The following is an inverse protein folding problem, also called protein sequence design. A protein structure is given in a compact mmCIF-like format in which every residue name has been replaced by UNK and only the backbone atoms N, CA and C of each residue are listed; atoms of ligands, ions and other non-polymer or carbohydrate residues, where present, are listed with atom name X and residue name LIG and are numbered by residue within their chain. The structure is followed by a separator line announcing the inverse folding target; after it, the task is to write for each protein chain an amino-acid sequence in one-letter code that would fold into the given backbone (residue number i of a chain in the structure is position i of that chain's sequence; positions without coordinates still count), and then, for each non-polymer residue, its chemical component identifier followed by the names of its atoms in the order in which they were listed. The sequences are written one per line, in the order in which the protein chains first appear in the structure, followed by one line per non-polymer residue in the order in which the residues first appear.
data_IF_190214973630
#
_entry.id   IF_190214973630
#
_cell.length_a   1.000
_cell.length_b   1.000
_cell.length_c   1.000
_cell.angle_alpha   90.00
_cell.angle_beta   90.00
_cell.angle_gamma   90.00
#
_symmetry.space_group_name_H-M   'P 1'
#
loop_
_entity.id
_entity.type
_entity.pdbx_description
1 polymer ?
#
# COMPACT_ATOMS: atom_id res chain seq x y z
N UNK A 1 -4.16 79.18 -3.20
CA UNK A 1 -5.25 77.91 -3.25
C UNK A 1 -4.76 76.89 -4.24
N UNK A 2 -3.89 75.97 -3.07
CA UNK A 2 -3.83 75.03 -3.93
C UNK A 2 -4.31 73.31 -3.96
N UNK A 3 -5.63 72.84 -5.02
CA UNK A 3 -5.88 71.76 -4.69
C UNK A 3 -5.56 71.00 -5.04
N UNK A 4 -5.36 70.17 -3.95
CA UNK A 4 -4.97 68.50 -4.04
C UNK A 4 -5.86 67.76 -4.08
N UNK A 5 -5.61 66.91 -5.39
CA UNK A 5 -6.51 65.76 -5.75
C UNK A 5 -5.77 64.62 -5.03
N UNK A 6 -6.67 63.45 -4.52
CA UNK A 6 -6.56 62.11 -3.70
C UNK A 6 -5.94 61.44 -4.57
N UNK A 7 -4.77 60.93 -4.62
CA UNK A 7 -4.13 59.42 -5.47
C UNK A 7 -5.02 58.36 -5.37
N UNK A 8 -5.87 57.97 -5.83
CA UNK A 8 -7.05 56.70 -5.61
C UNK A 8 -5.73 55.32 -6.11
N UNK A 9 -5.35 54.84 -4.52
CA UNK A 9 -4.73 53.49 -4.65
C UNK A 9 -5.62 52.73 -4.95
N UNK A 10 -5.50 52.21 -6.64
CA UNK A 10 -5.87 50.65 -6.68
C UNK A 10 -5.31 49.95 -6.06
N UNK A 11 -6.42 48.64 -5.44
CA UNK A 11 -6.22 47.86 -4.85
C UNK A 11 -6.19 46.86 -5.88
N UNK A 12 -4.95 46.24 -6.65
CA UNK A 12 -5.27 44.89 -6.81
C UNK A 12 -5.42 43.71 -5.91
N UNK A 13 -6.42 43.56 -6.03
CA UNK A 13 -6.67 41.83 -5.22
C UNK A 13 -6.09 40.50 -6.39
N UNK A 14 -5.16 40.50 -6.02
CA UNK A 14 -4.72 39.44 -6.46
C UNK A 14 -5.38 38.01 -6.30
N UNK A 15 -6.69 37.87 -7.19
CA UNK A 15 -7.34 36.35 -6.79
C UNK A 15 -6.77 35.38 -7.23
N UNK A 16 -5.92 34.58 -6.63
CA UNK A 16 -5.15 33.56 -6.31
C UNK A 16 -6.40 32.55 -7.61
N UNK A 17 -6.71 32.56 -8.78
CA UNK A 17 -7.23 31.61 -9.51
C UNK A 17 -7.04 30.44 -9.19
N UNK A 18 -7.43 29.31 -8.89
CA UNK A 18 -7.13 28.09 -8.68
C UNK A 18 -6.85 27.73 -9.82
N UNK A 19 -6.17 27.47 -10.72
CA UNK A 19 -5.89 26.98 -11.67
C UNK A 19 -6.48 25.18 -11.94
N UNK A 20 -7.19 24.88 -12.31
CA UNK A 20 -7.61 23.33 -12.35
C UNK A 20 -6.35 22.41 -13.36
N UNK A 21 -6.13 21.56 -12.96
CA UNK A 21 -4.93 20.70 -13.19
C UNK A 21 -5.38 20.24 -15.18
N UNK A 22 -4.55 20.19 -15.67
CA UNK A 22 -5.16 19.50 -17.13
C UNK A 22 -5.65 18.30 -17.01
N UNK A 23 -5.89 17.28 -17.32
CA UNK A 23 -5.56 15.50 -17.69
C UNK A 23 -4.55 15.25 -18.21
N UNK A 24 -4.13 16.12 -18.86
CA UNK A 24 -2.28 16.32 -19.31
C UNK A 24 -1.33 16.02 -18.29
N UNK A 25 -1.85 17.06 -17.49
CA UNK A 25 -0.43 17.30 -16.86
C UNK A 25 -0.73 16.05 -15.42
N UNK A 26 -1.79 15.22 -15.03
CA UNK A 26 -2.33 13.89 -14.46
C UNK A 26 -1.07 12.95 -15.05
N UNK A 27 -0.78 13.07 -16.42
CA UNK A 27 0.51 11.70 -17.14
C UNK A 27 1.88 11.46 -16.23
N UNK A 28 2.28 12.46 -15.63
CA UNK A 28 3.18 12.51 -15.29
C UNK A 28 3.91 12.47 -13.74
N UNK A 29 2.51 12.29 -12.89
CA UNK A 29 2.90 12.39 -11.79
C UNK A 29 3.07 10.71 -10.95
N UNK A 30 4.02 10.90 -9.88
CA UNK A 30 4.41 9.47 -9.34
C UNK A 30 3.10 9.40 -8.84
N UNK A 31 2.90 8.27 -9.27
CA UNK A 31 1.46 7.18 -8.34
C UNK A 31 1.76 5.91 -7.77
N UNK A 32 1.15 6.25 -6.61
CA UNK A 32 1.55 5.12 -5.20
C UNK A 32 0.26 4.63 -4.87
N UNK A 33 0.17 3.32 -4.41
CA UNK A 33 -1.24 2.47 -4.26
C UNK A 33 -0.21 2.45 -2.49
N UNK A 34 -1.66 2.04 -2.22
CA UNK A 34 -1.58 2.64 -0.63
C UNK A 34 -2.50 2.03 0.62
N UNK A 35 -2.35 2.02 1.64
CA UNK A 35 -3.56 1.83 2.71
C UNK A 35 -3.68 3.05 3.67
N UNK A 36 -4.62 4.37 3.77
CA UNK A 36 -4.27 4.48 4.70
C UNK A 36 -5.09 4.47 6.23
N UNK A 37 -4.13 4.89 7.04
CA UNK A 37 -4.63 4.39 8.53
C UNK A 37 -4.75 5.71 9.42
N UNK A 38 -5.01 5.84 10.57
CA UNK A 38 -5.00 5.94 11.94
C UNK A 38 -4.43 6.22 12.41
N UNK A 39 -3.13 7.12 12.74
CA UNK A 39 -2.19 6.90 14.08
C UNK A 39 -3.02 6.92 15.56
N UNK A 40 -3.93 7.39 15.67
CA UNK A 40 -5.00 7.42 16.80
C UNK A 40 -5.91 5.77 16.90
N UNK A 41 -5.45 4.72 17.24
CA UNK A 41 -6.18 3.79 17.14
C UNK A 41 -6.13 2.64 15.67
N UNK A 42 -4.99 2.81 14.88
CA UNK A 42 -4.12 2.10 13.90
C UNK A 42 -5.69 1.61 12.81
N UNK A 43 -7.02 2.19 12.94
CA UNK A 43 -7.65 1.84 11.89
C UNK A 43 -6.98 2.06 10.67
N UNK A 44 -7.50 1.33 9.47
CA UNK A 44 -7.43 1.61 7.94
C UNK A 44 -8.97 2.28 7.78
N UNK A 45 -8.46 2.92 6.56
CA UNK A 45 -9.87 3.82 5.49
C UNK A 45 -10.30 2.80 4.94
N UNK A 46 -11.81 2.80 4.57
CA UNK A 46 -12.48 1.94 4.00
C UNK A 46 -13.08 3.21 3.18
N UNK A 47 -13.29 2.65 2.24
CA UNK A 47 -14.37 3.23 1.60
C UNK A 47 -15.97 2.12 0.91
N UNK A 48 -16.59 2.78 1.81
CA UNK A 48 -18.36 2.20 2.17
C UNK A 48 -18.87 1.93 0.87
N UNK A 49 -18.93 1.09 0.38
CA UNK A 49 -19.79 0.52 -0.61
C UNK A 49 -21.55 0.81 -0.33
N UNK A 50 -22.40 1.04 0.58
CA UNK A 50 -23.23 1.04 0.99
C UNK A 50 -23.87 1.57 2.63
N UNK A 51 -23.04 1.96 3.02
CA UNK A 51 -23.60 2.69 4.27
C UNK A 51 -24.84 3.95 4.39
N UNK A 52 -25.47 3.37 5.33
CA UNK A 52 -26.36 3.75 5.79
C UNK A 52 -26.58 4.12 7.11
N UNK A 53 -26.81 5.56 7.41
CA UNK A 53 -26.77 5.54 8.92
C UNK A 53 -28.14 5.51 9.30
N UNK A 54 -28.24 5.48 10.93
CA UNK A 54 -29.17 5.89 11.81
C UNK A 54 -30.11 6.47 11.21
N UNK A 55 -30.62 7.83 10.83
CA UNK A 55 -30.99 8.98 9.97
C UNK A 55 -31.84 8.16 8.54
N UNK A 56 -31.43 7.08 8.28
CA UNK A 56 -31.47 7.24 7.17
C UNK A 56 -30.68 7.60 5.83
N UNK A 57 -29.68 8.29 5.94
CA UNK A 57 -28.26 8.76 5.26
C UNK A 57 -28.04 7.82 4.43
N UNK A 58 -27.88 7.61 2.68
CA UNK A 58 -27.04 6.82 2.66
C UNK A 58 -26.07 7.49 1.58
N UNK A 59 -24.56 7.16 2.38
CA UNK A 59 -23.81 7.96 1.79
C UNK A 59 -22.67 6.44 1.36
N UNK A 60 -23.37 6.64 -0.18
CA UNK A 60 -21.85 5.52 -0.82
C UNK A 60 -21.01 5.67 -0.89
N UNK A 61 -20.10 5.01 -0.96
CA UNK A 61 -18.35 5.66 -1.04
C UNK A 61 -18.07 6.33 -0.53
N UNK A 62 -18.68 6.87 0.87
CA UNK A 62 -17.74 7.77 2.25
C UNK A 62 -16.89 6.85 2.73
N UNK A 63 -15.44 7.76 2.81
CA UNK A 63 -14.73 7.20 4.03
C UNK A 63 -14.41 7.07 5.23
N UNK A 64 -14.65 5.98 5.96
CA UNK A 64 -14.24 6.04 7.03
C UNK A 64 -13.18 4.89 7.60
N UNK A 65 -12.48 5.61 8.79
CA UNK A 65 -11.63 4.57 9.62
C UNK A 65 -11.81 3.89 10.53
N UNK A 66 -12.18 2.70 10.07
CA UNK A 66 -13.00 1.47 10.94
C UNK A 66 -12.16 0.48 10.75
N UNK A 67 -12.13 -0.04 10.29
CA UNK A 67 -11.11 -1.43 9.69
C UNK A 67 -9.87 -1.91 10.05
N UNK A 68 -9.61 -3.17 10.99
CA UNK A 68 -8.58 -3.23 11.86
C UNK A 68 -7.64 -4.13 10.52
N UNK A 69 -7.99 -4.54 9.81
CA UNK A 69 -7.16 -4.99 8.62
C UNK A 69 -7.71 -4.80 7.05
N UNK A 70 -7.00 -4.51 6.46
CA UNK A 70 -7.06 -3.94 5.14
C UNK A 70 -7.61 -5.30 3.87
N UNK A 71 -8.16 -4.69 3.29
CA UNK A 71 -9.12 -5.34 2.42
C UNK A 71 -9.33 -4.49 1.12
N UNK A 72 -10.32 -4.76 0.31
CA UNK A 72 -10.44 -4.57 -1.15
C UNK A 72 -11.11 -3.30 -1.12
N UNK A 73 -11.67 -2.60 0.12
CA UNK A 73 -12.29 -1.61 0.51
C UNK A 73 -11.14 -0.33 1.03
N UNK A 74 -10.31 -0.58 1.37
CA UNK A 74 -8.97 0.02 2.29
C UNK A 74 -7.94 0.43 1.00
N UNK A 75 -8.14 0.06 -0.34
CA UNK A 75 -7.08 0.23 -1.52
C UNK A 75 -7.14 1.58 -1.79
N UNK A 76 -5.93 2.41 -2.02
CA UNK A 76 -6.50 4.04 -2.44
C UNK A 76 -4.98 4.01 -3.46
N UNK A 77 -4.93 4.84 -4.36
CA UNK A 77 -3.84 5.30 -4.76
C UNK A 77 -3.37 7.14 -4.46
N UNK A 78 -2.24 7.15 -3.91
CA UNK A 78 -1.98 8.72 -3.68
C UNK A 78 -1.33 9.06 -4.93
N UNK A 79 -1.36 10.30 -5.64
CA UNK A 79 -0.95 10.77 -6.47
C UNK A 79 -0.69 11.81 -6.53
N UNK A 80 0.89 12.08 -6.16
CA UNK A 80 1.66 13.54 -6.21
C UNK A 80 1.05 14.60 -7.39
N UNK A 81 0.69 15.79 -7.53
CA UNK A 81 -0.23 16.31 -8.92
C UNK A 81 0.87 17.77 -8.91
N UNK A 82 1.66 17.21 -10.51
CA UNK A 82 2.77 18.28 -10.77
C UNK A 82 1.64 19.29 -11.28
N UNK A 83 2.65 21.11 -11.05
CA UNK A 83 2.00 21.88 -11.62
C UNK A 83 1.25 22.63 -10.26
N UNK A 84 1.16 21.90 -8.93
CA UNK A 84 0.91 22.55 -8.16
C UNK A 84 1.68 22.41 -6.54
N UNK A 85 0.87 23.83 -5.94
CA UNK A 85 1.95 23.81 -4.31
C UNK A 85 2.32 22.31 -4.23
N UNK A 86 3.60 22.18 -3.56
CA UNK A 86 4.16 21.09 -2.61
C UNK A 86 3.72 20.14 -1.83
N UNK A 87 3.33 18.94 -1.92
CA UNK A 87 2.56 18.25 -0.97
C UNK A 87 0.96 17.93 -1.86
N UNK A 88 0.70 18.55 -2.87
CA UNK A 88 -0.42 18.82 -3.56
C UNK A 88 -0.48 16.59 -3.75
N UNK A 89 -1.73 16.36 -3.47
CA UNK A 89 -2.25 14.94 -3.90
C UNK A 89 -3.77 14.84 -4.05
N UNK A 90 -3.83 13.78 -5.04
CA UNK A 90 -5.36 13.27 -5.78
C UNK A 90 -5.36 11.71 -4.37
N UNK A 91 -6.06 11.46 -3.86
CA UNK A 91 -6.49 9.88 -3.44
C UNK A 91 -7.68 9.65 -4.15
N UNK A 92 -7.43 8.38 -4.67
CA UNK A 92 -7.76 7.21 -5.90
C UNK A 92 -8.73 6.12 -4.96
N UNK A 93 -10.01 5.69 -4.72
CA UNK A 93 -10.39 4.54 -4.60
C UNK A 93 -10.48 3.82 -5.23
N UNK A 94 -9.48 2.41 -4.76
CA UNK A 94 -9.81 1.23 -6.00
C UNK A 94 -11.19 0.58 -6.21
N UNK A 95 -11.77 0.40 -5.17
CA UNK A 95 -13.46 0.15 -4.74
C UNK A 95 -14.04 0.54 -5.40
N UNK A 96 -13.86 2.17 -5.61
CA UNK A 96 -14.65 2.85 -5.90
C UNK A 96 -14.78 3.96 -7.29
N UNK A 97 -13.25 3.18 -8.07
CA UNK A 97 -12.93 3.71 -9.56
C UNK A 97 -12.96 5.12 -9.74
N UNK A 98 -12.82 6.26 -8.46
CA UNK A 98 -13.13 7.68 -8.58
C UNK A 98 -12.08 7.97 -7.23
N UNK A 99 -12.02 9.53 -7.85
CA UNK A 99 -11.17 10.28 -7.08
C UNK A 99 -12.16 10.38 -5.66
N UNK A 100 -11.33 10.94 -4.53
CA UNK A 100 -11.80 11.06 -3.61
C UNK A 100 -12.05 12.69 -3.50
N UNK A 101 -13.82 12.93 -3.04
CA UNK A 101 -13.75 14.53 -2.94
C UNK A 101 -14.32 15.10 -1.47
N UNK A 102 -13.94 15.84 -1.16
CA UNK A 102 -14.07 16.74 -0.12
C UNK A 102 -15.61 17.92 -0.31
N UNK A 103 -16.15 17.14 0.20
CA UNK A 103 -17.88 17.31 -0.06
C UNK A 103 -18.22 19.09 0.57
N UNK A 104 -17.11 20.29 0.21
CA UNK A 104 -17.56 21.51 0.88
C UNK A 104 -18.90 21.95 0.95
N UNK A 105 -19.72 21.54 -0.28
CA UNK A 105 -21.16 21.75 -0.67
C UNK A 105 -22.27 21.39 0.55
N UNK A 106 -21.75 20.53 0.89
CA UNK A 106 -22.38 19.76 1.78
C UNK A 106 -22.30 20.94 3.07
N UNK A 107 -23.78 20.84 3.98
CA UNK A 107 -24.13 22.09 4.88
C UNK A 107 -23.85 21.06 6.16
N UNK A 108 -23.85 21.92 6.84
CA UNK A 108 -24.00 21.42 8.82
C UNK A 108 -22.74 20.50 8.85
N UNK A 109 -22.85 18.88 9.38
CA UNK A 109 -22.21 18.14 10.07
C UNK A 109 -22.12 17.48 8.67
N UNK A 110 -21.94 17.84 7.47
CA UNK A 110 -21.52 16.61 6.26
C UNK A 110 -20.76 18.14 5.67
N UNK A 111 -20.56 18.76 6.13
CA UNK A 111 -19.47 19.82 5.38
C UNK A 111 -18.32 19.36 5.39
N UNK A 112 -17.95 19.00 4.15
CA UNK A 112 -15.89 18.24 3.60
C UNK A 112 -16.29 17.38 4.11
N UNK A 113 -17.17 16.30 4.65
CA UNK A 113 -17.13 14.88 4.33
C UNK A 113 -16.31 14.28 3.02
N UNK A 114 -15.72 13.11 3.35
CA UNK A 114 -14.99 12.55 2.14
C UNK A 114 -15.43 11.66 1.68
N UNK A 115 -15.61 11.34 0.49
CA UNK A 115 -16.30 10.80 -0.51
C UNK A 115 -15.88 10.31 -1.48
N UNK A 116 -15.80 9.38 -2.07
CA UNK A 116 -15.40 8.30 -3.25
C UNK A 116 -16.31 8.58 -4.45
N UNK A 117 -16.73 9.87 -4.99
CA UNK A 117 -17.92 9.68 -6.19
C UNK A 117 -18.12 8.76 -7.27
N UNK A 118 -18.73 8.17 -7.50
CA UNK A 118 -18.94 7.00 -8.42
C UNK A 118 -18.74 7.80 -9.86
N UNK A 119 -17.86 7.44 -10.66
CA UNK A 119 -17.54 8.77 -11.61
C UNK A 119 -16.74 9.51 -11.55
N UNK A 120 -16.38 10.17 -10.56
CA UNK A 120 -15.59 11.40 -10.42
C UNK A 120 -14.03 10.49 -10.59
N UNK A 121 -13.78 10.65 -12.03
CA UNK A 121 -12.43 10.16 -12.84
C UNK A 121 -11.63 11.66 -12.99
N UNK A 122 -11.35 12.87 -12.57
CA UNK A 122 -11.20 14.10 -12.92
C UNK A 122 -10.44 14.71 -11.30
N UNK A 123 -9.51 15.60 -11.75
CA UNK A 123 -8.89 15.68 -9.98
C UNK A 123 -9.22 17.31 -10.23
N UNK A 124 -10.03 17.97 -9.55
CA UNK A 124 -10.75 19.20 -9.77
C UNK A 124 -9.78 19.89 -8.10
N UNK A 125 -10.39 21.07 -7.70
CA UNK A 125 -9.87 21.80 -6.56
C UNK A 125 -10.70 21.07 -5.30
N UNK A 126 -11.83 19.96 -5.27
CA UNK A 126 -12.51 19.31 -4.01
C UNK A 126 -11.45 17.97 -4.08
N UNK A 127 -11.12 17.52 -5.53
CA UNK A 127 -10.05 15.96 -4.89
C UNK A 127 -8.89 16.54 -5.06
N UNK A 128 -7.97 17.83 -4.56
CA UNK A 128 -6.84 18.22 -4.52
C UNK A 128 -6.55 18.02 -2.91
N UNK A 129 -5.89 17.70 -2.05
CA UNK A 129 -5.64 17.27 -0.83
C UNK A 129 -4.01 18.17 -0.67
N UNK A 130 -3.46 18.23 0.45
CA UNK A 130 -1.81 18.77 0.76
C UNK A 130 -1.80 17.71 1.52
N UNK A 131 -0.90 17.05 1.32
CA UNK A 131 0.29 16.26 2.29
C UNK A 131 1.32 16.89 2.76
N UNK A 132 1.33 16.63 4.47
CA UNK A 132 2.34 17.34 4.95
C UNK A 132 3.05 16.26 5.81
N UNK A 133 3.96 15.93 5.68
CA UNK A 133 4.89 14.72 6.22
C UNK A 133 5.14 15.86 7.64
N UNK A 134 4.84 14.76 8.83
CA UNK A 134 4.98 15.72 10.01
C UNK A 134 6.08 14.46 11.31
N UNK A 135 6.33 13.70 10.91
CA UNK A 135 6.80 12.59 11.89
C UNK A 135 7.04 11.34 11.25
N UNK A 136 7.41 10.43 12.40
CA UNK A 136 7.04 9.43 12.55
C UNK A 136 6.02 8.38 13.71
N UNK A 137 5.78 7.41 13.66
CA UNK A 137 5.09 6.85 14.66
C UNK A 137 5.46 5.26 14.62
N UNK A 138 6.51 4.78 15.29
CA UNK A 138 7.02 3.70 15.10
C UNK A 138 8.26 3.90 13.78
N UNK A 139 7.89 2.77 12.76
CA UNK A 139 8.62 2.79 11.83
C UNK A 139 7.73 3.26 10.78
N UNK A 140 6.56 4.14 10.58
CA UNK A 140 5.69 4.61 9.70
C UNK A 140 5.64 5.99 9.71
N UNK A 141 5.78 6.43 8.23
CA UNK A 141 5.95 7.86 8.19
C UNK A 141 4.62 8.42 8.81
N UNK A 142 4.84 9.33 9.20
CA UNK A 142 3.45 10.39 9.41
C UNK A 142 3.24 11.49 8.68
N UNK A 143 2.24 11.98 8.31
CA UNK A 143 1.57 12.74 7.75
C UNK A 143 -0.06 13.42 8.42
N UNK A 144 -0.40 14.50 7.69
CA UNK A 144 -1.58 15.41 7.61
C UNK A 144 -2.09 15.46 6.36
N UNK A 145 -3.70 15.71 6.09
CA UNK A 145 -4.06 16.32 4.83
C UNK A 145 -4.87 17.12 4.97
N UNK A 146 -5.12 17.60 3.83
CA UNK A 146 -5.58 19.03 4.33
C UNK A 146 -6.51 18.99 2.68
N UNK A 147 -7.66 19.56 3.11
CA UNK A 147 -8.48 20.10 2.04
C UNK A 147 -8.97 21.37 2.21
N UNK A 148 -8.71 22.30 0.80
CA UNK A 148 -9.39 23.55 0.35
C UNK A 148 -10.64 23.55 0.24
N UNK A 149 -11.42 25.04 0.96
CA UNK A 149 -12.80 25.33 0.23
C UNK A 149 -12.83 26.07 -0.55
N UNK A 150 -13.65 26.43 -1.30
CA UNK A 150 -13.59 27.64 -1.96
C UNK A 150 -13.83 29.06 -1.40
N UNK A 151 -13.90 29.25 -0.16
CA UNK A 151 -13.49 30.60 0.65
C UNK A 151 -11.92 30.67 0.28
N UNK A 152 -10.98 29.41 0.34
CA UNK A 152 -9.47 29.94 1.05
C UNK A 152 -9.12 29.24 2.03
N UNK A 153 -10.46 29.04 2.31
CA UNK A 153 -9.90 28.09 4.04
C UNK A 153 -9.90 26.69 3.82
N UNK A 154 -8.55 26.19 5.09
CA UNK A 154 -7.51 25.48 4.41
C UNK A 154 -8.15 24.49 5.72
N UNK A 155 -8.37 23.04 5.75
CA UNK A 155 -9.07 22.48 6.78
C UNK A 155 -8.57 20.57 6.57
N UNK A 156 -8.04 20.45 7.96
CA UNK A 156 -7.29 19.27 8.57
C UNK A 156 -8.03 18.14 8.17
N UNK A 157 -8.82 17.09 7.58
CA UNK A 157 -8.54 15.44 7.07
C UNK A 157 -8.40 14.95 8.71
N UNK A 158 -9.78 14.64 9.59
CA UNK A 158 -9.67 13.79 10.82
C UNK A 158 -10.66 12.71 10.59
N UNK A 159 -10.36 11.69 11.00
CA UNK A 159 -11.18 10.43 11.13
C UNK A 159 -11.81 10.87 12.92
N UNK A 160 -12.94 10.96 12.58
CA UNK A 160 -13.81 11.21 13.82
C UNK A 160 -13.54 10.23 15.10
N UNK A 161 -12.98 10.47 15.72
CA UNK A 161 -13.02 9.47 17.41
C UNK A 161 -13.21 10.68 18.43
N UNK A 162 -14.22 11.26 18.34
CA UNK A 162 -14.40 12.46 19.62
C UNK A 162 -16.11 12.22 20.18
N UNK A 163 -16.56 12.48 21.14
CA UNK A 163 -17.31 12.74 22.08
C UNK A 163 -18.57 13.38 21.24
N UNK A 164 -18.13 14.33 20.50
CA UNK A 164 -19.36 14.86 19.35
C UNK A 164 -20.18 14.03 18.04
N UNK A 165 -19.96 12.84 18.00
CA UNK A 165 -20.15 12.02 17.19
C UNK A 165 -20.29 10.64 17.66
N UNK A 166 -21.32 10.97 18.37
CA UNK A 166 -21.55 9.25 18.76
C UNK A 166 -22.66 8.27 18.23
N UNK A 167 -21.85 7.13 17.73
CA UNK A 167 -22.69 6.22 16.98
C UNK A 167 -22.55 5.81 16.00
N UNK A 168 -22.90 5.75 14.71
CA UNK A 168 -23.11 5.00 13.28
C UNK A 168 -21.90 6.27 12.38
N UNK A 169 -21.53 7.60 12.99
CA UNK A 169 -21.01 8.34 12.22
C UNK A 169 -18.98 8.06 12.96
N UNK A 170 -19.05 7.36 13.66
CA UNK A 170 -17.75 7.39 14.32
C UNK A 170 -16.96 6.60 13.19
N UNK A 171 -15.34 7.21 13.27
CA UNK A 171 -14.74 6.98 12.02
C UNK A 171 -14.62 7.61 10.65
N UNK A 172 -16.04 8.41 10.67
CA UNK A 172 -16.12 8.92 8.72
C UNK A 172 -14.76 10.27 8.62
N UNK A 173 -14.45 9.77 7.47
CA UNK A 173 -13.11 11.27 7.46
C UNK A 173 -14.22 12.77 6.91
N UNK A 174 -13.74 13.18 7.52
CA UNK A 174 -14.24 14.86 7.05
C UNK A 174 -12.68 16.16 7.65
N UNK A 175 -13.02 16.89 6.44
CA UNK A 175 -12.05 18.18 6.31
C UNK A 175 -12.51 19.22 7.09
N UNK A 176 -12.73 19.21 8.02
CA UNK A 176 -13.79 19.98 9.23
C UNK A 176 -12.60 20.95 10.33
N UNK A 177 -11.51 20.34 10.20
CA UNK A 177 -10.74 20.91 11.68
C UNK A 177 -9.81 21.63 10.51
N UNK A 178 -9.65 22.95 11.92
CA UNK A 178 -8.57 24.04 11.93
C UNK A 178 -6.83 23.50 12.03
N UNK A 179 -7.06 23.13 13.14
CA UNK A 179 -5.93 22.50 14.00
C UNK A 179 -5.38 20.81 13.90
N UNK A 180 -4.73 20.35 13.54
CA UNK A 180 -4.23 19.16 14.11
C UNK A 180 -3.92 18.66 15.32
N UNK A 181 -4.36 17.29 15.12
CA UNK A 181 -4.06 16.59 16.69
C UNK A 181 -4.06 14.97 16.43
N UNK A 182 -3.71 14.39 17.38
CA UNK A 182 -4.07 12.98 17.09
C UNK A 182 -4.70 12.16 16.17
N UNK A 183 -6.03 12.74 15.87
CA UNK A 183 -7.07 12.29 14.82
C UNK A 183 -6.76 13.21 13.10
N UNK A 184 -6.35 13.59 13.00
CA UNK A 184 -5.76 14.03 11.92
C UNK A 184 -4.34 13.73 11.39
N UNK A 185 -3.51 13.19 12.34
CA UNK A 185 -2.53 11.94 11.71
C UNK A 185 -3.03 10.65 11.55
N UNK A 186 -2.29 10.61 9.82
CA UNK A 186 -2.26 9.59 9.06
C UNK A 186 -1.05 8.99 8.97
N UNK A 187 -0.90 7.56 9.01
CA UNK A 187 0.08 6.59 8.63
C UNK A 187 -0.32 5.91 7.12
N UNK A 188 0.90 5.93 5.98
CA UNK A 188 0.85 5.02 5.21
C UNK A 188 0.53 3.38 5.97
N UNK A 189 -0.50 2.45 5.87
CA UNK A 189 -0.13 1.24 6.52
C UNK A 189 0.03 0.21 5.73
N UNK A 190 0.27 -0.94 6.16
CA UNK A 190 0.70 -2.52 5.21
C UNK A 190 -0.97 -2.64 4.51
N UNK A 191 -0.43 -2.94 3.17
CA UNK A 191 -1.88 -3.35 2.12
C UNK A 191 -1.83 -4.87 1.97
N UNK A 192 -3.30 -4.85 1.58
CA UNK A 192 -3.70 -6.57 1.15
C UNK A 192 -2.97 -5.63 -0.82
N UNK A 193 -1.51 -6.11 -1.05
CA UNK A 193 -0.96 -5.69 -2.16
C UNK A 193 -1.97 -6.26 -3.11
N UNK A 194 -2.54 -6.13 -4.13
CA UNK A 194 -3.45 -6.46 -5.38
C UNK A 194 -3.28 -8.01 -5.25
N UNK A 195 -3.63 -8.70 -4.66
CA UNK A 195 -3.33 -10.61 -4.14
C UNK A 195 -4.11 -11.05 -5.42
N UNK A 196 -3.19 -11.04 -6.44
CA UNK A 196 -2.80 -12.22 -7.49
C UNK A 196 -2.59 -13.18 -6.92
N UNK A 197 -3.53 -14.23 -6.90
CA UNK A 197 -3.10 -15.71 -6.26
C UNK A 197 -3.48 -16.44 -7.24
N UNK A 198 -2.50 -17.77 -7.11
CA UNK A 198 -2.36 -18.50 -7.87
C UNK A 198 -0.79 -19.00 -8.67
N UNK A 199 -0.62 -19.76 -9.29
CA UNK A 199 0.91 -20.08 -9.85
C UNK A 199 0.31 -19.45 -10.66
N UNK A 200 0.69 -18.06 -11.22
CA UNK A 200 1.17 -17.53 -12.36
C UNK A 200 2.88 -17.19 -12.54
N UNK A 201 3.46 -17.64 -11.99
CA UNK A 201 5.16 -17.81 -11.97
C UNK A 201 5.61 -17.81 -13.50
N UNK A 202 5.93 -16.73 -13.81
CA UNK A 202 6.51 -16.86 -15.62
C UNK A 202 7.75 -18.06 -15.52
N UNK A 203 8.02 -18.73 -14.36
CA UNK A 203 8.92 -19.64 -14.29
C UNK A 203 8.42 -21.37 -13.66
N UNK A 204 7.67 -21.12 -13.46
CA UNK A 204 6.53 -22.47 -12.82
C UNK A 204 7.13 -23.81 -13.62
N UNK A 205 7.23 -23.64 -15.14
CA UNK A 205 7.79 -24.51 -15.71
C UNK A 205 9.27 -24.72 -16.58
N UNK A 206 9.84 -23.81 -15.85
CA UNK A 206 11.73 -24.21 -15.45
C UNK A 206 11.94 -25.42 -15.27
N UNK A 207 13.32 -25.90 -16.01
CA UNK A 207 13.81 -27.17 -15.04
C UNK A 207 14.15 -27.17 -13.96
N UNK A 208 13.45 -28.36 -12.92
CA UNK A 208 14.08 -28.52 -11.65
C UNK A 208 14.43 -29.79 -11.74
N UNK A 209 16.34 -29.32 -11.11
CA UNK A 209 16.99 -30.15 -10.72
C UNK A 209 17.21 -30.25 -8.78
N UNK A 210 16.34 -31.43 -8.54
CA UNK A 210 16.58 -31.86 -7.05
C UNK A 210 18.13 -32.57 -6.51
N UNK A 211 19.13 -32.74 -8.01
CA UNK A 211 20.24 -33.81 -7.64
C UNK A 211 21.46 -32.79 -7.10
N UNK A 212 21.14 -31.64 -7.31
CA UNK A 212 23.05 -30.62 -7.29
C UNK A 212 22.56 -29.86 -6.33
N UNK A 213 23.11 -29.14 -5.63
CA UNK A 213 22.93 -28.84 -3.94
C UNK A 213 24.05 -27.06 -3.99
N UNK A 214 23.47 -25.98 -3.73
CA UNK A 214 21.62 -25.88 -4.23
C UNK A 214 22.19 -26.19 -6.07
N UNK A 215 20.82 -26.07 -6.15
CA UNK A 215 20.98 -26.71 -7.77
C UNK A 215 21.81 -25.69 -9.00
N UNK A 216 22.71 -26.26 -9.49
CA UNK A 216 23.73 -25.54 -10.20
C UNK A 216 23.57 -25.30 -11.57
N UNK A 217 22.39 -25.75 -11.65
CA UNK A 217 21.29 -25.82 -13.35
C UNK A 217 20.57 -24.48 -13.23
N UNK A 218 20.23 -23.39 -12.03
CA UNK A 218 19.79 -22.54 -12.40
C UNK A 218 20.33 -21.57 -12.73
N UNK A 219 21.05 -21.59 -13.40
CA UNK A 219 22.68 -20.85 -13.98
C UNK A 219 22.52 -21.28 -15.54
N UNK A 220 22.00 -20.39 -15.96
CA UNK A 220 21.56 -20.54 -17.42
C UNK A 220 20.22 -19.45 -17.61
N UNK A 221 20.83 -18.10 -17.93
CA UNK A 221 21.51 -16.93 -18.08
C UNK A 221 20.08 -15.57 -18.53
N UNK A 222 21.11 -14.30 -18.35
CA UNK A 222 22.35 -13.73 -17.72
C UNK A 222 22.53 -12.25 -17.15
N UNK A 223 23.06 -12.23 -16.22
CA UNK A 223 23.76 -10.85 -15.75
C UNK A 223 22.67 -9.43 -14.92
N UNK A 224 21.58 -10.14 -15.36
CA UNK A 224 20.48 -8.84 -14.92
C UNK A 224 19.89 -8.96 -13.30
N UNK A 225 20.24 -9.21 -12.35
CA UNK A 225 19.88 -8.73 -11.05
C UNK A 225 18.33 -8.86 -10.59
N UNK A 226 17.45 -10.05 -11.24
CA UNK A 226 16.41 -10.27 -10.36
C UNK A 226 15.84 -11.41 -10.44
N UNK A 227 16.01 -12.33 -11.16
CA UNK A 227 15.64 -14.05 -10.59
C UNK A 227 16.34 -14.83 -11.19
N UNK A 228 17.61 -15.17 -10.26
CA UNK A 228 18.43 -15.89 -10.67
C UNK A 228 17.90 -17.22 -10.21
N UNK A 229 17.10 -17.74 -9.50
CA UNK A 229 16.44 -18.77 -8.79
C UNK A 229 15.42 -19.36 -8.95
N UNK A 230 15.20 -20.21 -10.24
CA UNK A 230 13.63 -20.19 -11.00
C UNK A 230 13.19 -21.25 -10.00
N UNK A 231 12.18 -21.24 -9.58
CA UNK A 231 11.17 -22.61 -8.45
C UNK A 231 11.61 -22.34 -7.34
N UNK A 232 12.19 -21.40 -6.50
CA UNK A 232 12.70 -21.25 -5.13
C UNK A 232 11.85 -20.10 -4.85
N UNK A 233 11.87 -20.22 -3.07
CA UNK A 233 10.81 -19.66 -2.18
C UNK A 233 11.16 -18.12 -2.88
N UNK A 234 12.08 -17.73 -2.71
CA UNK A 234 12.58 -16.43 -2.75
C UNK A 234 12.32 -15.70 -4.36
N UNK A 235 12.52 -16.31 -4.97
CA UNK A 235 12.28 -15.47 -6.45
C UNK A 235 10.46 -15.50 -6.59
N UNK A 236 10.13 -16.44 -6.18
CA UNK A 236 8.07 -16.87 -6.30
C UNK A 236 8.14 -15.75 -5.82
N UNK A 237 8.49 -14.99 -4.36
CA UNK A 237 7.75 -14.17 -3.70
C UNK A 237 8.31 -12.83 -3.89
N UNK A 238 9.44 -13.11 -4.71
CA UNK A 238 9.70 -11.45 -5.29
C UNK A 238 9.28 -11.23 -6.56
N UNK A 239 8.15 -12.43 -7.39
CA UNK A 239 7.75 -12.01 -7.96
C UNK A 239 5.98 -11.62 -8.13
N UNK A 240 5.82 -12.23 -6.93
CA UNK A 240 4.31 -11.82 -6.21
C UNK A 240 4.43 -10.58 -5.72
N UNK A 241 5.44 -9.54 -5.06
CA UNK A 241 5.75 -8.27 -5.18
C UNK A 241 6.00 -7.14 -5.93
N UNK A 242 6.69 -8.34 -7.36
CA UNK A 242 6.52 -7.54 -8.68
C UNK A 242 4.81 -7.54 -8.80
N UNK A 243 4.31 -8.37 -9.29
CA UNK A 243 2.64 -8.34 -9.77
C UNK A 243 2.21 -7.11 -8.68
N UNK A 244 2.14 -7.97 -7.51
CA UNK A 244 1.66 -6.81 -6.42
C UNK A 244 1.62 -5.71 -5.99
N UNK A 245 3.09 -5.29 -6.80
CA UNK A 245 3.66 -3.68 -6.45
C UNK A 245 3.09 -3.05 -8.18
N UNK A 246 2.35 -3.30 -8.53
CA UNK A 246 1.97 -2.58 -9.60
C UNK A 246 2.89 -3.12 -10.97
N UNK A 247 3.79 -3.87 -10.70
CA UNK A 247 4.38 -4.67 -12.27
C UNK A 247 3.84 -5.12 -13.15
N UNK A 248 3.82 -4.89 -14.54
CA UNK A 248 2.74 -5.67 -15.46
C UNK A 248 3.53 -6.14 -16.41
N UNK A 249 4.99 -5.89 -16.99
CA UNK A 249 5.49 -6.73 -17.79
C UNK A 249 5.89 -8.17 -17.81
N UNK A 250 4.95 -9.16 -18.90
CA UNK A 250 4.90 -10.30 -18.80
C UNK A 250 6.42 -11.05 -19.62
N UNK A 251 7.32 -11.27 -19.30
CA UNK A 251 8.55 -11.82 -20.16
C UNK A 251 7.73 -13.07 -20.54
N UNK A 252 8.05 -13.67 -21.52
CA UNK A 252 7.61 -14.61 -22.40
C UNK A 252 9.03 -15.88 -22.26
N UNK A 253 8.36 -17.11 -22.16
CA UNK A 253 9.08 -17.92 -21.74
C UNK A 253 10.27 -18.72 -22.76
N UNK A 254 11.24 -18.66 -22.85
CA UNK A 254 11.93 -19.20 -23.76
C UNK A 254 12.82 -18.31 -24.66
N UNK A 255 12.87 -17.48 -24.89
CA UNK A 255 13.86 -16.25 -25.68
C UNK A 255 14.69 -15.86 -24.53
N UNK A 256 15.67 -14.74 -25.36
CA UNK A 256 16.60 -14.14 -24.47
C UNK A 256 16.13 -12.57 -23.60
N UNK A 257 14.85 -12.54 -23.27
CA UNK A 257 14.22 -11.60 -22.34
C UNK A 257 14.33 -12.24 -20.75
N UNK A 258 14.74 -11.43 -20.30
CA UNK A 258 15.64 -11.48 -18.91
C UNK A 258 14.52 -10.92 -17.88
N UNK A 259 15.01 -10.90 -16.72
CA UNK A 259 14.05 -10.03 -15.61
C UNK A 259 13.13 -8.96 -16.46
N UNK A 260 12.00 -8.71 -15.58
CA UNK A 260 11.25 -7.34 -16.35
C UNK A 260 12.02 -6.11 -16.00
N UNK A 261 11.97 -5.19 -17.62
CA UNK A 261 12.93 -4.13 -17.42
C UNK A 261 12.86 -3.36 -16.47
N UNK A 262 11.39 -3.19 -15.41
CA UNK A 262 11.00 -1.87 -14.38
C UNK A 262 11.19 -3.23 -13.15
N UNK A 263 11.78 -4.25 -13.12
CA UNK A 263 11.65 -4.91 -11.65
C UNK A 263 12.17 -4.51 -10.60
N UNK A 264 13.08 -3.89 -10.41
CA UNK A 264 13.74 -2.95 -9.32
C UNK A 264 12.76 -1.87 -9.05
N UNK A 265 11.79 -1.24 -9.84
CA UNK A 265 11.01 -0.15 -9.81
C UNK A 265 9.71 -0.87 -8.59
N UNK A 266 9.29 -2.25 -8.97
CA UNK A 266 8.19 -2.85 -8.35
C UNK A 266 8.62 -3.97 -7.55
N UNK A 267 10.14 -4.57 -7.13
CA UNK A 267 10.36 -5.77 -6.29
C UNK A 267 11.71 -5.60 -5.61
N UNK A 268 12.19 -6.57 -5.11
CA UNK A 268 13.51 -7.02 -4.20
C UNK A 268 14.36 -7.63 -5.03
N UNK A 269 15.63 -6.78 -4.84
CA UNK A 269 16.64 -7.57 -5.47
C UNK A 269 17.18 -8.76 -4.60
N UNK A 270 17.16 -10.07 -4.95
CA UNK A 270 17.01 -11.29 -3.95
C UNK A 270 18.69 -11.98 -4.51
N UNK A 271 19.46 -11.38 -5.57
CA UNK A 271 20.67 -11.78 -6.10
C UNK A 271 21.73 -11.03 -5.17
N UNK A 272 21.85 -10.13 -4.10
CA UNK A 272 22.72 -9.65 -3.45
C UNK A 272 23.01 -8.49 -3.97
N UNK A 273 22.74 -7.26 -3.98
CA UNK A 273 22.74 -5.78 -3.82
C UNK A 273 22.51 -5.25 -2.50
N UNK A 274 23.20 -4.24 -2.74
CA UNK A 274 22.62 -2.87 -1.54
C UNK A 274 21.81 -1.95 -2.23
N UNK A 275 20.31 -1.46 -1.74
CA UNK A 275 20.34 -2.39 -1.06
C UNK A 275 19.08 -3.81 -1.57
N UNK A 276 19.01 -4.68 -1.23
CA UNK A 276 18.68 -5.85 -1.55
C UNK A 276 18.38 -6.86 -0.34
N UNK A 277 17.50 -8.37 -0.68
CA UNK A 277 16.89 -9.21 0.35
C UNK A 277 17.95 -10.44 0.59
N UNK A 278 18.65 -10.82 -1.40
CA UNK A 278 19.68 -11.52 -0.83
C UNK A 278 18.94 -12.83 -1.30
N UNK A 279 19.75 -13.76 -1.58
CA UNK A 279 19.24 -15.44 -1.82
C UNK A 279 18.88 -16.13 -0.69
N UNK A 280 19.59 -15.63 0.47
CA UNK A 280 19.04 -16.68 1.68
C UNK A 280 17.67 -16.10 2.60
N UNK A 281 16.86 -16.96 2.25
CA UNK A 281 15.61 -16.48 2.81
C UNK A 281 15.36 -16.04 4.72
N UNK A 282 16.62 -17.01 5.12
CA UNK A 282 16.58 -16.79 6.31
C UNK A 282 17.25 -15.31 6.79
N UNK A 283 17.86 -14.84 6.12
CA UNK A 283 18.27 -13.60 6.13
C UNK A 283 17.22 -12.40 5.51
N UNK A 284 16.26 -12.03 5.29
CA UNK A 284 15.30 -11.37 4.87
C UNK A 284 14.77 -10.49 5.67
N UNK A 285 14.13 -11.19 7.05
CA UNK A 285 13.86 -10.16 8.10
C UNK A 285 14.75 -9.30 8.54
N UNK A 286 16.34 -9.16 8.04
CA UNK A 286 17.29 -8.74 8.87
C UNK A 286 17.65 -7.55 7.86
N UNK A 287 17.78 -8.30 6.31
CA UNK A 287 17.81 -7.51 4.93
C UNK A 287 16.62 -6.08 5.18
N UNK A 288 15.66 -6.78 5.12
CA UNK A 288 14.30 -5.95 5.49
C UNK A 288 14.58 -4.86 6.62
N UNK A 289 15.49 -4.99 7.60
CA UNK A 289 15.42 -3.73 8.66
C UNK A 289 16.69 -3.43 8.49
N UNK A 290 17.73 -3.87 7.96
CA UNK A 290 18.69 -3.41 7.33
C UNK A 290 18.56 -1.83 6.12
N UNK A 291 17.97 -2.24 5.78
CA UNK A 291 17.84 -1.10 3.97
C UNK A 291 16.40 -0.19 4.19
N UNK A 292 15.45 -0.70 5.58
CA UNK A 292 14.23 0.01 6.27
C UNK A 292 13.47 0.91 5.61
N UNK A 293 13.96 1.86 4.20
CA UNK A 293 13.32 2.34 3.03
C UNK A 293 12.77 1.14 1.95
N UNK A 294 11.02 1.26 2.71
CA UNK A 294 10.06 0.38 1.56
C UNK A 294 10.18 -0.49 2.39
N UNK A 295 10.73 -0.77 3.95
CA UNK A 295 10.02 -2.55 4.97
C UNK A 295 9.85 -1.93 6.33
N UNK A 296 9.67 -2.66 7.01
CA UNK A 296 9.20 -2.99 8.19
C UNK A 296 9.02 -4.62 8.68
N UNK A 297 9.94 -4.56 10.23
CA UNK A 297 9.32 -6.26 10.27
C UNK A 297 8.92 -6.33 11.86
N UNK A 298 7.67 -6.85 11.54
CA UNK A 298 7.40 -7.18 12.98
C UNK A 298 6.30 -8.76 13.14
N UNK A 299 5.77 -9.48 13.96
CA UNK A 299 5.03 -10.65 14.14
C UNK A 299 3.70 -10.66 14.03
N UNK A 300 3.04 -9.38 13.34
CA UNK A 300 1.66 -9.54 13.22
C UNK A 300 1.32 -9.52 11.31
N UNK A 301 0.71 -10.48 10.89
CA UNK A 301 0.77 -11.01 9.35
C UNK A 301 -0.59 -9.47 8.68
N UNK A 302 -0.33 -9.81 7.57
CA UNK A 302 -1.33 -8.78 7.23
C UNK A 302 -0.95 -9.44 5.43
N UNK A 303 -2.41 -9.92 4.53
CA UNK A 303 -2.40 -10.13 3.39
C UNK A 303 -1.20 -9.28 2.73
N UNK A 304 -0.51 -9.75 1.81
CA UNK A 304 0.33 -8.96 1.11
C UNK A 304 1.85 -8.96 1.92
N UNK A 305 1.97 -9.04 3.14
CA UNK A 305 3.23 -9.51 3.59
C UNK A 305 4.28 -10.91 3.27
N UNK A 306 5.58 -10.42 3.39
CA UNK A 306 6.63 -11.48 3.48
C UNK A 306 6.12 -12.45 5.18
N UNK A 307 5.99 -13.65 4.90
CA UNK A 307 5.78 -14.60 5.92
C UNK A 307 7.55 -15.32 5.86
N UNK A 308 7.98 -15.03 6.61
CA UNK A 308 9.59 -15.61 6.81
C UNK A 308 10.26 -16.26 8.29
N UNK A 309 10.82 -17.48 7.88
CA UNK A 309 10.92 -18.76 8.45
C UNK A 309 12.83 -18.45 8.96
N UNK A 310 13.19 -18.39 9.84
CA UNK A 310 14.48 -18.67 10.31
C UNK A 310 15.25 -19.77 9.99
N UNK A 311 16.59 -19.61 9.89
CA UNK A 311 17.50 -21.13 9.81
C UNK A 311 17.05 -22.09 11.07
N UNK A 312 16.76 -23.39 10.54
CA UNK A 312 15.85 -24.24 11.15
C UNK A 312 14.95 -24.07 12.02
N UNK A 313 14.35 -22.97 11.66
CA UNK A 313 13.07 -22.47 12.72
C UNK A 313 11.55 -23.43 12.12
N UNK A 314 10.38 -23.60 12.48
CA UNK A 314 9.36 -24.13 12.00
C UNK A 314 9.25 -25.35 11.38
N UNK A 315 10.29 -26.08 11.72
CA UNK A 315 10.37 -27.34 10.38
C UNK A 315 10.80 -27.19 9.14
N UNK A 316 11.78 -25.61 9.27
CA UNK A 316 12.14 -25.54 7.91
C UNK A 316 13.74 -25.41 7.75
N UNK A 317 14.68 -26.17 6.69
CA UNK A 317 15.97 -25.74 6.62
C UNK A 317 16.77 -24.68 7.45
N UNK A 318 18.27 -25.07 6.56
CA UNK A 318 19.22 -24.32 7.00
C UNK A 318 19.38 -22.98 6.11
N UNK A 319 18.29 -22.78 5.10
CA UNK A 319 18.24 -21.56 4.35
C UNK A 319 16.84 -21.30 4.62
N UNK A 320 16.32 -21.13 5.78
CA UNK A 320 14.94 -21.05 5.95
C UNK A 320 14.16 -20.58 4.78
N UNK A 321 13.03 -20.22 5.03
CA UNK A 321 12.16 -20.58 4.31
C UNK A 321 11.12 -19.00 3.87
N UNK A 322 10.78 -18.08 2.76
CA UNK A 322 9.94 -17.44 2.34
C UNK A 322 8.81 -17.28 1.51
N UNK A 323 7.48 -17.14 1.87
CA UNK A 323 6.10 -17.21 1.35
C UNK A 323 5.59 -16.06 1.30
N UNK A 324 4.55 -15.94 0.15
CA UNK A 324 3.52 -14.53 0.35
C UNK A 324 2.34 -14.60 1.06
N UNK A 325 1.75 -14.03 1.91
CA UNK A 325 0.55 -13.88 2.86
C UNK A 325 -0.39 -13.59 1.86
N UNK A 326 -1.24 -14.57 1.55
CA UNK A 326 -2.05 -14.51 0.42
C UNK A 326 -3.26 -14.23 1.35
N UNK A 327 -3.66 -14.31 2.42
CA UNK A 327 -5.04 -14.15 3.46
C UNK A 327 -4.77 -14.23 4.44
N UNK A 328 -5.35 -12.86 5.76
CA UNK A 328 -5.08 -13.69 6.96
C UNK A 328 -6.60 -13.62 7.21
N UNK A 329 -7.15 -14.97 7.68
CA UNK A 329 -8.32 -15.06 8.63
C UNK A 329 -8.57 -14.87 9.63
N UNK A 330 -10.19 -14.84 10.37
CA UNK A 330 -10.90 -13.95 11.03
C UNK A 330 -10.39 -14.43 12.23
N UNK A 331 -9.61 -16.07 12.46
CA UNK A 331 -9.41 -16.42 13.39
C UNK A 331 -8.13 -16.59 13.65
N UNK A 332 -7.25 -15.70 12.84
CA UNK A 332 -6.14 -15.25 13.10
C UNK A 332 -5.32 -16.47 12.07
N UNK A 333 -5.38 -17.43 11.54
CA UNK A 333 -4.34 -18.60 10.44
C UNK A 333 -4.40 -17.36 9.90
N UNK A 334 -3.32 -17.75 8.63
CA UNK A 334 -2.83 -17.19 7.45
C UNK A 334 -2.79 -18.43 6.41
N UNK A 335 -3.33 -18.20 5.29
CA UNK A 335 -3.10 -18.93 3.99
C UNK A 335 -1.62 -18.44 3.07
N UNK A 336 -0.75 -18.85 3.06
CA UNK A 336 0.61 -18.49 1.62
C UNK A 336 0.62 -19.26 0.83
N UNK A 337 1.11 -18.67 -0.25
CA UNK A 337 1.37 -19.01 -1.05
C UNK A 337 2.76 -18.81 -1.26
N UNK A 338 3.38 -20.34 -1.80
CA UNK A 338 4.99 -20.28 -1.83
C UNK A 338 5.57 -21.72 -2.84
N UNK A 339 6.93 -21.36 -3.40
CA UNK A 339 7.35 -22.14 -3.98
C UNK A 339 8.46 -23.00 -3.30
N UNK A 340 8.62 -24.33 -3.64
CA UNK A 340 9.78 -25.45 -2.85
C UNK A 340 9.42 -25.25 -1.17
N UNK A 341 8.41 -25.40 -0.77
CA UNK A 341 8.12 -25.65 0.61
C UNK A 341 8.55 -26.96 0.87
N UNK A 342 8.68 -27.96 0.28
CA UNK A 342 9.14 -29.82 0.16
C UNK A 342 10.12 -29.73 -0.52
N UNK A 343 10.82 -29.26 -0.97
CA UNK A 343 12.21 -29.20 -1.98
C UNK A 343 12.22 -29.73 -2.99
N UNK A 344 10.69 -29.80 -3.51
CA UNK A 344 10.85 -29.97 -4.61
C UNK A 344 10.22 -29.22 -6.58
N UNK A 345 10.75 -27.77 -5.68
CA UNK A 345 10.38 -27.02 -6.48
C UNK A 345 9.09 -26.56 -7.29
N UNK A 346 7.41 -27.12 -6.32
CA UNK A 346 6.74 -26.89 -6.68
C UNK A 346 5.79 -25.59 -6.31
N UNK A 347 4.84 -25.24 -6.77
CA UNK A 347 4.03 -23.84 -6.00
C UNK A 347 2.88 -25.17 -5.11
N UNK A 348 2.72 -24.56 -3.78
CA UNK A 348 1.80 -24.69 -3.08
C UNK A 348 0.81 -23.73 -2.38
N UNK A 349 -0.31 -24.10 -1.62
CA UNK A 349 -0.93 -22.74 -0.77
C UNK A 349 -0.92 -23.44 -0.02
N UNK A 350 -0.81 -23.20 1.64
CA UNK A 350 -0.81 -23.78 2.93
C UNK A 350 -1.52 -23.08 3.71
N UNK A 351 -2.02 -23.61 4.61
CA UNK A 351 -2.65 -22.45 5.65
C UNK A 351 -1.73 -22.79 7.09
N UNK A 352 -1.50 -21.83 7.48
CA UNK A 352 -0.65 -21.84 9.24
C UNK A 352 -1.04 -20.97 10.21
N UNK A 353 -1.29 -21.90 11.50
CA UNK A 353 -1.91 -21.56 12.63
C UNK A 353 -0.77 -20.86 13.96
N UNK A 354 -0.67 -20.24 14.65
CA UNK A 354 -0.16 -20.27 16.17
C UNK A 354 -0.56 -21.29 16.99
N UNK A 355 -2.07 -21.85 16.60
CA UNK A 355 -2.73 -22.93 17.30
C UNK A 355 -2.15 -24.34 16.76
N UNK A 356 -1.30 -24.74 15.88
CA UNK A 356 -1.45 -25.96 15.52
C UNK A 356 -0.21 -25.73 14.04
N UNK A 357 0.38 -26.95 14.02
CA UNK A 357 1.66 -27.13 12.94
C UNK A 357 1.02 -27.87 11.95
N UNK A 358 1.25 -27.37 10.60
CA UNK A 358 0.85 -27.27 9.41
C UNK A 358 1.75 -28.71 8.81
N UNK A 359 1.17 -29.93 8.20
CA UNK A 359 1.96 -31.06 7.62
C UNK A 359 1.15 -30.90 6.20
N UNK A 360 2.63 -31.13 5.77
CA UNK A 360 2.57 -31.30 4.18
C UNK A 360 3.31 -32.34 3.80
N UNK A 361 2.85 -33.60 2.93
CA UNK A 361 3.21 -34.64 2.91
C UNK A 361 3.68 -35.15 4.46
N UNK A 362 5.13 -35.51 4.71
CA UNK A 362 5.74 -36.39 5.57
C UNK A 362 6.75 -35.37 6.70
N UNK A 363 6.62 -33.89 6.20
CA UNK A 363 6.94 -32.56 6.48
C UNK A 363 5.81 -31.80 7.69
N UNK A 364 6.31 -31.13 8.71
CA UNK A 364 5.27 -30.57 9.92
C UNK A 364 5.99 -29.16 9.61
N UNK A 365 5.44 -28.08 9.12
CA UNK A 365 5.83 -26.75 9.41
C UNK A 365 4.91 -25.87 10.29
N UNK A 366 5.58 -24.83 11.59
CA UNK A 366 5.24 -24.24 12.42
C UNK A 366 4.90 -22.56 11.97
N UNK A 367 4.13 -21.81 12.50
CA UNK A 367 4.12 -20.63 12.44
C UNK A 367 5.52 -19.51 12.14
N UNK A 368 5.34 -18.31 10.91
CA UNK A 368 6.34 -18.11 10.51
C UNK A 368 7.19 -17.68 11.68
N UNK A 369 8.54 -16.93 11.47
CA UNK A 369 9.57 -16.14 12.69
C UNK A 369 9.03 -14.65 12.40
N UNK A 370 8.71 -14.28 11.41
CA UNK A 370 8.59 -12.76 11.26
C UNK A 370 7.85 -12.70 9.90
N UNK A 371 6.96 -10.83 9.74
CA UNK A 371 6.64 -10.64 8.86
C UNK A 371 7.09 -9.86 8.12
N UNK A 372 7.73 -9.69 6.97
CA UNK A 372 8.03 -8.75 5.83
C UNK A 372 7.21 -7.53 5.52
N UNK A 373 6.93 -6.85 6.03
CA UNK A 373 5.59 -6.12 5.20
C UNK A 373 6.89 -4.67 4.20
N UNK A 374 5.54 -4.41 3.44
CA UNK A 374 6.55 -3.68 2.31
C UNK A 374 6.07 -2.70 1.96
N UNK A 375 6.50 -1.21 2.38
CA UNK A 375 6.07 -0.02 1.68
C UNK A 375 6.76 0.23 0.39
N UNK A 376 5.39 0.35 -0.56
CA UNK A 376 6.02 0.20 -1.96
C UNK A 376 7.81 0.86 -2.82
N UNK A 377 7.36 -0.71 -3.61
CA UNK A 377 8.86 0.10 -4.38
C UNK A 377 8.26 1.63 -4.91
N UNK A 378 9.65 2.64 -5.88
CA UNK A 378 9.30 3.68 -6.55
C UNK A 378 9.26 3.37 -7.92
#
# INVERSE_FOLDING_TARGET
MRIRLPLLAAVVTLGTAMIAATPADAAGAEQHHTYLRTVSGWNYVSTEAGWTDSQGRHAKNVLRARSTIPGPYEGYQIRHLSGMPAGAVALWSDVAQAYVTAEFSWAGRDRGTLHARPGQTTVGPWETFYQVQIGTSGNYPVFTLKANDSSGGSYYVSADQGSNYPGDLQGVLQADQTVARDGEHWAEGPGPQNLVTGDDYPWRYAAFDPAKNPPSDFVDAPTRGGFQYARECDSFVAWKIYENSGGRQYTQIGGPGGTPTDYRTYSVDINGGNPGMGPDAKDWANNATRYNSGFWVDQTPTPGAVAQWNANSGGMAGFGHVAYVDKVNSDGSIVVENFNLTGNGEYSVNTFSTKSATVVGNLTFSWPSNFVHIHQFH
#
